data_IF_046299993451
#
_entry.id   IF_046299993451
#
_cell.length_a   1.000
_cell.length_b   1.000
_cell.length_c   1.000
_cell.angle_alpha   90.00
_cell.angle_beta   90.00
_cell.angle_gamma   90.00
#
_symmetry.space_group_name_H-M   'P 1'
#
loop_
_entity.id
_entity.type
_entity.pdbx_description
1 polymer ?
#
# COMPACT_ATOMS: atom_id res chain seq x y z
N UNK A 1 31.03 -43.01 27.35
CA UNK A 1 30.65 -41.61 28.05
C UNK A 1 29.62 -40.77 27.29
N UNK A 2 28.77 -40.95 28.73
CA UNK A 2 27.23 -40.45 29.05
C UNK A 2 26.96 -39.10 28.86
N UNK A 3 26.77 -37.80 28.19
CA UNK A 3 26.29 -36.72 28.39
C UNK A 3 25.08 -36.54 29.15
N UNK A 4 25.29 -36.43 30.63
CA UNK A 4 23.88 -36.11 31.02
C UNK A 4 23.12 -34.38 30.52
N UNK A 5 22.01 -34.67 30.77
CA UNK A 5 20.78 -33.21 30.08
C UNK A 5 20.58 -32.83 31.18
N UNK A 6 20.92 -31.74 31.66
CA UNK A 6 20.36 -30.64 32.98
C UNK A 6 18.75 -30.92 32.53
N UNK A 7 17.84 -31.37 33.54
CA UNK A 7 16.39 -31.25 33.40
C UNK A 7 16.03 -30.59 34.54
N UNK A 8 16.49 -28.50 34.12
CA UNK A 8 15.26 -28.36 34.83
C UNK A 8 14.84 -26.64 33.85
N UNK A 9 13.69 -26.40 33.27
CA UNK A 9 13.36 -25.37 33.25
C UNK A 9 13.30 -24.02 34.46
N UNK A 10 13.87 -23.57 35.03
CA UNK A 10 13.66 -22.78 36.31
C UNK A 10 12.48 -21.64 35.38
N UNK A 11 11.08 -22.06 36.09
CA UNK A 11 9.69 -21.11 35.84
C UNK A 11 10.01 -20.55 36.98
N UNK A 12 9.99 -19.52 36.16
CA UNK A 12 9.67 -18.01 36.70
C UNK A 12 8.75 -18.16 38.20
N UNK A 13 8.85 -17.45 39.61
CA UNK A 13 7.87 -17.86 40.29
C UNK A 13 6.81 -16.62 39.81
N UNK A 14 5.46 -16.79 39.49
CA UNK A 14 4.89 -15.82 38.51
C UNK A 14 3.89 -14.96 39.53
N UNK A 15 4.89 -14.77 40.75
CA UNK A 15 4.58 -13.69 42.24
C UNK A 15 4.88 -11.82 41.92
N UNK A 16 6.22 -12.08 40.90
CA UNK A 16 6.78 -10.86 41.07
C UNK A 16 6.04 -9.76 39.77
N UNK A 17 5.38 -10.69 38.80
CA UNK A 17 4.71 -10.29 37.92
C UNK A 17 3.49 -9.31 38.03
N UNK A 18 2.99 -9.52 39.54
CA UNK A 18 2.11 -8.89 39.82
C UNK A 18 2.11 -7.13 40.45
N UNK A 19 3.33 -6.78 40.78
CA UNK A 19 4.03 -5.83 42.06
C UNK A 19 4.60 -4.40 41.39
N UNK A 20 4.71 -4.78 40.06
CA UNK A 20 5.26 -3.63 39.08
C UNK A 20 4.65 -3.60 38.41
N UNK A 21 3.92 -2.33 38.10
CA UNK A 21 2.97 -1.77 36.64
C UNK A 21 4.26 -1.61 35.39
N UNK A 22 4.04 -2.89 34.35
CA UNK A 22 4.21 -2.64 33.09
C UNK A 22 3.94 -1.81 32.28
N UNK A 23 4.92 -0.71 32.47
CA UNK A 23 4.70 0.24 32.36
C UNK A 23 5.16 0.29 30.63
N UNK A 24 4.12 0.16 29.70
CA UNK A 24 3.87 -0.19 28.43
C UNK A 24 3.96 1.93 28.01
N UNK A 25 5.24 2.11 28.19
CA UNK A 25 5.46 3.43 28.22
C UNK A 25 6.69 3.17 26.37
N UNK A 26 6.00 2.48 26.10
CA UNK A 26 6.60 2.10 24.31
C UNK A 26 5.77 3.41 23.30
N UNK A 27 4.97 4.16 23.92
CA UNK A 27 5.21 5.47 22.82
C UNK A 27 5.82 6.64 23.45
N UNK A 28 7.04 6.53 25.06
CA UNK A 28 7.94 7.80 25.11
C UNK A 28 9.30 7.25 24.62
N UNK A 29 9.41 5.77 24.06
CA UNK A 29 10.87 5.48 23.72
C UNK A 29 10.70 5.82 22.16
N UNK A 30 9.34 5.92 21.24
CA UNK A 30 9.46 6.38 20.21
C UNK A 30 10.20 7.66 19.19
N UNK A 31 10.20 8.67 20.50
CA UNK A 31 10.80 9.92 20.05
C UNK A 31 12.63 9.42 20.46
N UNK A 32 13.16 8.58 21.19
CA UNK A 32 14.58 8.62 21.46
C UNK A 32 14.89 7.32 20.67
N UNK A 33 14.64 6.76 19.75
CA UNK A 33 15.33 6.10 18.88
C UNK A 33 16.05 6.63 17.75
N UNK A 34 16.96 6.19 17.57
CA UNK A 34 17.79 6.89 16.26
C UNK A 34 16.84 6.53 15.04
N UNK A 35 16.94 7.14 14.19
CA UNK A 35 16.49 7.24 12.49
C UNK A 35 16.91 6.05 11.89
N UNK A 36 16.30 5.13 11.51
CA UNK A 36 16.43 4.05 11.16
C UNK A 36 17.80 4.32 9.61
N UNK A 37 18.57 4.12 9.15
CA UNK A 37 19.62 3.83 8.04
C UNK A 37 18.62 4.01 6.78
N UNK A 38 19.35 4.83 5.92
CA UNK A 38 18.53 4.90 4.46
C UNK A 38 19.14 3.55 3.85
N UNK A 39 18.11 2.52 3.68
CA UNK A 39 18.74 1.32 2.64
C UNK A 39 19.63 1.87 1.33
N UNK A 40 20.60 1.31 1.16
CA UNK A 40 21.83 1.28 -0.14
C UNK A 40 20.30 1.28 -1.01
N UNK A 41 20.76 1.39 -2.20
CA UNK A 41 19.98 1.36 -3.87
C UNK A 41 20.72 -0.29 -3.84
N UNK A 42 19.00 -1.08 -4.27
CA UNK A 42 19.29 -2.86 -4.29
C UNK A 42 19.19 -2.62 -6.23
N UNK A 43 19.69 -3.80 -6.56
CA UNK A 43 19.78 -3.90 -8.13
C UNK A 43 18.22 -4.04 -8.54
N UNK A 44 17.92 -4.56 -7.52
CA UNK A 44 16.07 -4.04 -8.02
C UNK A 44 15.38 -2.73 -8.32
N UNK A 45 16.07 -1.96 -7.42
CA UNK A 45 15.36 -0.59 -7.52
C UNK A 45 16.62 0.23 -7.39
N UNK A 46 17.33 0.59 -8.33
CA UNK A 46 18.57 2.04 -8.64
C UNK A 46 18.10 3.28 -8.46
N UNK A 47 16.65 3.54 -8.78
CA UNK A 47 16.17 4.89 -9.26
C UNK A 47 15.39 5.19 -8.93
N UNK A 48 14.75 6.39 -8.69
CA UNK A 48 13.60 7.00 -8.00
C UNK A 48 12.07 6.37 -8.89
N UNK A 49 12.65 6.92 -10.06
CA UNK A 49 11.61 5.94 -10.91
C UNK A 49 11.62 4.96 -11.07
N UNK A 50 12.20 4.17 -11.09
CA UNK A 50 12.38 2.59 -10.88
C UNK A 50 11.59 1.99 -10.05
N UNK A 51 11.53 2.83 -8.43
CA UNK A 51 10.98 2.04 -7.75
C UNK A 51 9.74 2.41 -7.57
N UNK A 52 9.11 3.61 -7.79
CA UNK A 52 7.65 4.56 -8.06
C UNK A 52 6.75 3.92 -8.74
N UNK A 53 7.29 3.17 -10.05
CA UNK A 53 7.03 2.26 -11.18
C UNK A 53 7.03 0.79 -10.63
N UNK A 54 7.92 0.37 -9.64
CA UNK A 54 7.37 -1.06 -9.31
C UNK A 54 6.53 -1.28 -8.51
N UNK A 55 6.15 -0.17 -7.56
CA UNK A 55 5.02 -0.57 -6.33
C UNK A 55 4.25 -0.47 -7.14
N UNK A 56 3.80 0.56 -8.49
CA UNK A 56 2.39 0.56 -9.23
C UNK A 56 1.36 1.63 -8.43
N UNK A 57 0.29 1.55 -8.58
CA UNK A 57 -0.53 2.31 -7.84
C UNK A 57 -0.76 3.95 -8.41
N UNK A 58 -0.13 4.08 -9.73
CA UNK A 58 0.06 5.73 -10.26
C UNK A 58 0.95 6.18 -9.50
N UNK A 59 1.78 5.74 -8.38
CA UNK A 59 2.96 6.54 -7.92
C UNK A 59 4.10 7.26 -8.57
N UNK A 60 3.77 7.01 -10.23
CA UNK A 60 5.03 7.33 -10.93
C UNK A 60 4.36 8.91 -11.03
N UNK A 61 3.29 9.05 -10.72
CA UNK A 61 3.02 11.22 -11.06
C UNK A 61 4.01 11.84 -10.15
N UNK A 62 4.30 11.31 -9.28
CA UNK A 62 4.77 12.01 -8.11
C UNK A 62 6.31 12.39 -8.28
N UNK A 63 7.00 11.77 -9.24
CA UNK A 63 8.26 11.45 -9.60
C UNK A 63 8.98 12.88 -9.30
N UNK A 64 8.56 13.49 -10.28
CA UNK A 64 9.10 14.89 -10.17
C UNK A 64 8.95 15.83 -8.86
N UNK A 65 8.85 15.30 -8.08
CA UNK A 65 8.67 16.18 -6.66
C UNK A 65 10.12 15.55 -5.87
N UNK A 66 10.94 14.64 -6.32
CA UNK A 66 11.76 13.73 -5.36
C UNK A 66 13.17 14.19 -6.74
N UNK A 67 14.39 14.81 -5.77
CA UNK A 67 15.26 15.21 -6.72
C UNK A 67 16.29 13.67 -6.76
N UNK A 68 16.48 13.13 -5.12
CA UNK A 68 17.05 12.16 -5.20
C UNK A 68 16.80 10.86 -4.28
N UNK A 69 17.54 10.10 -4.34
CA UNK A 69 17.27 8.66 -3.96
C UNK A 69 17.13 8.49 -2.01
N UNK A 70 18.31 9.85 -1.38
CA UNK A 70 18.20 9.41 -0.61
C UNK A 70 16.69 10.71 0.04
N UNK A 71 16.36 11.38 -0.80
CA UNK A 71 15.30 12.23 -0.07
C UNK A 71 13.94 11.35 0.14
N UNK A 72 13.52 10.67 -1.30
CA UNK A 72 12.40 9.39 -1.10
C UNK A 72 12.46 9.10 -0.17
N UNK A 73 14.33 7.88 0.63
CA UNK A 73 13.58 7.43 1.52
C UNK A 73 13.72 7.96 2.72
N UNK A 74 14.06 9.33 2.88
CA UNK A 74 14.48 10.44 4.12
C UNK A 74 12.88 11.16 4.56
N UNK A 75 11.96 11.24 3.59
CA UNK A 75 10.68 12.55 3.82
C UNK A 75 9.57 11.89 4.48
N UNK A 76 9.40 12.60 5.70
CA UNK A 76 8.63 12.38 7.03
C UNK A 76 7.23 12.53 5.83
N UNK A 77 6.02 12.15 6.64
CA UNK A 77 4.46 12.37 6.60
C UNK A 77 4.43 13.28 5.94
N UNK A 78 4.85 14.66 7.09
CA UNK A 78 4.31 15.70 7.03
C UNK A 78 5.32 16.84 5.73
N UNK A 79 6.24 16.35 5.63
CA UNK A 79 7.25 16.63 4.25
C UNK A 79 6.81 16.04 2.65
N UNK A 80 6.17 15.11 2.91
CA UNK A 80 5.87 14.39 1.50
C UNK A 80 4.16 14.95 1.53
N UNK A 81 3.21 15.66 2.26
CA UNK A 81 1.87 16.95 2.41
C UNK A 81 2.59 17.68 1.69
N UNK A 82 3.18 18.66 2.22
CA UNK A 82 4.10 19.57 2.01
C UNK A 82 4.50 20.16 0.44
N UNK A 83 5.20 18.93 0.19
CA UNK A 83 5.83 18.88 -1.07
C UNK A 83 4.60 18.20 -2.12
N UNK A 84 3.63 17.95 -1.75
CA UNK A 84 2.24 18.11 -3.00
C UNK A 84 1.61 16.98 -2.68
N UNK A 85 2.48 15.59 -2.17
CA UNK A 85 1.98 14.10 -2.69
C UNK A 85 0.66 14.08 -2.32
N UNK A 86 -0.51 14.58 -2.71
CA UNK A 86 -1.93 14.16 -2.71
C UNK A 86 -2.52 12.74 -3.22
N UNK A 87 -3.31 11.89 -2.95
CA UNK A 87 -3.71 11.92 -1.58
C UNK A 87 -2.68 11.46 -0.37
N UNK A 88 -4.05 11.88 0.41
CA UNK A 88 -2.91 11.62 2.47
C UNK A 88 -3.22 9.61 1.90
N UNK A 89 -3.68 8.57 1.06
CA UNK A 89 -3.48 7.51 0.54
C UNK A 89 -2.27 7.22 -0.03
N UNK A 90 -1.54 7.75 -0.69
CA UNK A 90 -0.51 7.61 -1.37
C UNK A 90 0.47 7.81 -0.74
N UNK A 91 0.95 9.03 0.38
CA UNK A 91 1.38 9.33 1.01
C UNK A 91 2.14 8.25 2.15
N UNK A 92 0.87 7.14 2.28
CA UNK A 92 0.82 6.13 3.49
C UNK A 92 1.31 5.33 2.83
N UNK A 93 0.78 4.80 1.81
CA UNK A 93 1.63 3.67 0.93
C UNK A 93 2.73 3.56 0.59
N UNK A 94 3.47 4.66 0.32
CA UNK A 94 4.70 5.48 -0.17
C UNK A 94 5.67 4.71 1.37
N UNK A 95 5.06 5.32 2.30
CA UNK A 95 6.05 5.01 3.58
C UNK A 95 5.66 3.71 4.05
N UNK A 96 4.67 3.06 4.18
CA UNK A 96 4.30 1.32 4.13
C UNK A 96 5.79 0.63 3.14
N UNK A 97 5.95 1.08 1.42
CA UNK A 97 6.60 0.19 0.90
C UNK A 97 7.97 0.60 1.27
N UNK A 98 8.49 1.95 1.58
CA UNK A 98 9.83 2.38 2.45
C UNK A 98 10.28 1.54 3.39
N UNK A 99 9.27 1.31 4.32
CA UNK A 99 9.55 0.42 5.02
C UNK A 99 9.81 -1.03 4.84
N UNK A 100 8.89 -1.29 4.02
CA UNK A 100 9.19 -2.94 3.51
C UNK A 100 10.34 -3.11 2.84
N UNK A 101 10.78 -1.99 2.13
CA UNK A 101 12.24 -2.04 1.43
C UNK A 101 13.17 -2.18 2.55
N UNK A 102 13.25 -1.46 3.95
CA UNK A 102 13.82 -1.28 4.49
C UNK A 102 14.32 -2.80 5.01
N UNK A 103 13.14 -3.22 4.93
CA UNK A 103 12.95 -4.48 5.41
C UNK A 103 13.60 -6.03 5.04
N UNK A 104 14.01 -5.53 3.61
CA UNK A 104 14.46 -6.35 2.25
C UNK A 104 13.38 -7.61 1.80
N UNK A 105 12.12 -6.37 1.55
CA UNK A 105 11.02 -7.16 0.77
C UNK A 105 10.90 -6.14 -0.62
N UNK A 106 11.30 -7.02 -2.06
CA UNK A 106 11.24 -6.36 -3.14
C UNK A 106 9.88 -5.75 -3.18
N UNK A 107 10.29 -4.48 -4.12
CA UNK A 107 9.13 -3.41 -4.39
C UNK A 107 8.41 -4.25 -5.44
N UNK A 108 6.98 -4.47 -5.23
CA UNK A 108 5.77 -4.76 -5.89
C UNK A 108 4.53 -4.53 -5.32
N UNK A 109 3.81 -4.47 -7.01
CA UNK A 109 2.35 -3.74 -6.59
C UNK A 109 1.30 -4.41 -5.97
N UNK A 110 1.13 -4.09 -4.77
CA UNK A 110 -0.28 -4.96 -4.60
C UNK A 110 -1.73 -4.02 -4.59
N UNK A 111 -2.08 -4.88 -5.57
CA UNK A 111 -3.33 -4.11 -6.78
C UNK A 111 -4.99 -3.84 -5.45
N UNK A 112 -5.69 -3.00 -5.84
CA UNK A 112 -6.66 -2.78 -5.31
C UNK A 112 -7.58 -3.19 -4.97
N UNK A 113 -8.50 -3.84 -4.30
CA UNK A 113 -9.44 -4.47 -4.63
C UNK A 113 -10.91 -3.73 -5.43
N UNK A 114 -10.87 -3.81 -6.62
CA UNK A 114 -12.50 -2.99 -7.48
C UNK A 114 -13.60 -3.69 -7.10
N UNK A 115 -14.57 -3.04 -7.38
CA UNK A 115 -16.15 -3.66 -7.40
C UNK A 115 -16.56 -4.18 -8.70
N UNK A 116 -16.66 -5.33 -8.93
CA UNK A 116 -17.03 -5.88 -10.04
C UNK A 116 -18.85 -5.81 -9.96
N UNK A 117 -19.35 -5.18 -11.26
CA UNK A 117 -20.45 -4.94 -11.69
C UNK A 117 -21.77 -4.22 -10.45
N UNK A 118 -21.00 -3.25 -9.88
CA UNK A 118 -21.45 -2.02 -8.25
C UNK A 118 -21.51 -2.86 -7.17
N UNK A 119 -20.68 -4.54 -7.27
CA UNK A 119 -20.75 -5.50 -6.38
C UNK A 119 -21.96 -6.22 -5.68
N UNK A 120 -22.06 -7.07 -5.06
CA UNK A 120 -22.58 -8.13 -4.44
C UNK A 120 -24.66 -7.67 -5.06
N UNK A 121 -25.09 -6.55 -4.24
CA UNK A 121 -26.17 -6.14 -3.76
C UNK A 121 -26.87 -5.24 -5.27
N UNK A 122 -25.82 -4.68 -5.83
CA UNK A 122 -26.02 -4.34 -7.18
C UNK A 122 -26.19 -4.69 -8.75
N UNK A 123 -25.56 -5.84 -8.22
CA UNK A 123 -24.88 -6.77 -9.71
C UNK A 123 -26.10 -6.72 -10.41
N UNK A 124 -27.00 -7.89 -10.32
CA UNK A 124 -28.64 -7.72 -11.05
C UNK A 124 -29.08 -6.43 -11.47
N UNK A 125 -29.25 -5.43 -10.93
CA UNK A 125 -29.74 -4.27 -11.61
C UNK A 125 -28.59 -3.43 -12.23
N UNK A 126 -27.78 -3.61 -11.74
CA UNK A 126 -26.52 -3.01 -13.23
C UNK A 126 -26.38 -4.02 -14.30
N UNK A 127 -26.71 -5.14 -14.23
CA UNK A 127 -26.46 -5.70 -15.42
C UNK A 127 -28.21 -6.13 -16.18
N UNK A 128 -29.05 -5.62 -15.55
CA UNK A 128 -30.41 -5.11 -16.06
C UNK A 128 -30.45 -3.97 -16.82
N UNK A 129 -29.87 -3.01 -15.98
CA UNK A 129 -29.68 -1.36 -16.65
C UNK A 129 -28.91 -1.84 -18.15
N UNK A 130 -27.95 -2.47 -17.92
CA UNK A 130 -26.50 -2.67 -19.40
C UNK A 130 -27.22 -2.86 -20.85
N UNK A 131 -28.15 -4.21 -19.94
CA UNK A 131 -29.27 -4.79 -21.33
C UNK A 131 -29.91 -4.00 -21.86
N UNK A 132 -30.85 -3.08 -20.98
CA UNK A 132 -31.86 -1.87 -21.30
C UNK A 132 -31.07 -0.91 -22.26
N UNK A 133 -29.86 -0.38 -21.90
CA UNK A 133 -29.15 0.39 -22.67
C UNK A 133 -28.50 -0.01 -23.56
N UNK A 134 -28.39 -1.19 -23.94
CA UNK A 134 -27.81 -2.00 -25.36
C UNK A 134 -28.84 -1.63 -26.12
N UNK A 135 -29.90 -2.53 -25.58
CA UNK A 135 -31.49 -2.41 -26.97
C UNK A 135 -31.88 -0.98 -27.34
N UNK A 136 -31.82 0.14 -26.30
CA UNK A 136 -32.07 1.50 -27.01
C UNK A 136 -30.59 2.35 -27.58
N UNK A 137 -29.85 1.44 -27.52
CA UNK A 137 -28.30 2.06 -28.69
C UNK A 137 -28.70 0.96 -29.71
N UNK A 138 -29.42 -0.17 -30.18
CA UNK A 138 -29.86 -0.84 -31.36
C UNK A 138 -30.69 -0.06 -31.64
N UNK A 139 -31.60 0.19 -31.37
CA UNK A 139 -33.01 1.24 -31.64
C UNK A 139 -32.73 2.49 -32.25
N UNK A 140 -31.57 3.68 -31.74
CA UNK A 140 -30.99 4.43 -32.32
C UNK A 140 -30.31 4.01 -33.18
N UNK A 141 -29.68 2.95 -33.46
CA UNK A 141 -29.13 3.09 -34.25
C UNK A 141 -29.69 2.33 -35.90
N UNK A 142 -30.62 1.94 -35.72
CA UNK A 142 -31.38 1.02 -36.66
C UNK A 142 -32.15 2.37 -37.17
N UNK A 143 -32.59 3.31 -36.19
CA UNK A 143 -33.65 4.57 -36.78
C UNK A 143 -32.72 5.20 -37.71
N UNK A 144 -31.35 5.64 -36.97
CA UNK A 144 -30.18 6.67 -37.57
C UNK A 144 -30.10 5.69 -39.11
N UNK A 145 -29.39 4.73 -39.00
CA UNK A 145 -29.49 4.08 -40.08
C UNK A 145 -30.70 3.88 -41.59
N UNK A 146 -32.20 3.58 -40.73
CA UNK A 146 -32.97 4.08 -41.74
C UNK A 146 -32.98 5.67 -42.20
N UNK A 147 -32.55 6.16 -41.39
CA UNK A 147 -32.84 7.70 -41.18
C UNK A 147 -31.73 8.29 -42.42
N UNK A 148 -30.51 7.58 -42.34
CA UNK A 148 -29.43 7.57 -43.61
C UNK A 148 -29.41 6.69 -44.68
N UNK A 149 -30.62 5.74 -45.11
CA UNK A 149 -30.91 5.25 -46.14
C UNK A 149 -29.86 3.94 -46.40
N UNK A 150 -29.03 3.63 -45.70
CA UNK A 150 -28.63 2.38 -45.15
C UNK A 150 -29.28 0.85 -45.03
N UNK A 151 -30.70 0.99 -45.15
CA UNK A 151 -31.40 -0.02 -45.07
C UNK A 151 -32.25 0.23 -46.34
#
# INVERSE_FOLDING_TARGET
>A
MNRLRPLFPARRPAILDLLLPRSNHARLLHHSRDPRPIPAESSTAPDVKTFLTKIGRNMIQHESKFTDWKQLMGTTTQQLRDMGIEPARDRRYLIDWRERYRNGIEPTEYKRGRKIDGGERRRKMVRALRRIAERQEQRKKEEQAILMGKL
#
